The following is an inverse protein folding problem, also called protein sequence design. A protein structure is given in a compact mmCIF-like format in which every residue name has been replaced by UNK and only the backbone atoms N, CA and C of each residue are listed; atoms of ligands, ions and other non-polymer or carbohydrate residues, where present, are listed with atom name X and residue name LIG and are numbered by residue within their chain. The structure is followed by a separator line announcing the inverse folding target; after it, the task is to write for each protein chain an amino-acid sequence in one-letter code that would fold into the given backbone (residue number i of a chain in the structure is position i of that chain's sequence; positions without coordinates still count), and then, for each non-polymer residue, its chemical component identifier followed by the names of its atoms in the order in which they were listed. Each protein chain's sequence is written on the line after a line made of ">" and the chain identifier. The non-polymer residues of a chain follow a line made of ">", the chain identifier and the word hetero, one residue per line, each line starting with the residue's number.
data_IF_742684344015
#
_entry.id   IF_742684344015
#
_cell.length_a   1.000
_cell.length_b   1.000
_cell.length_c   1.000
_cell.angle_alpha   90.00
_cell.angle_beta   90.00
_cell.angle_gamma   90.00
#
_symmetry.space_group_name_H-M   'P 1'
#
loop_
_entity.id
_entity.type
_entity.pdbx_description
1 polymer ?
#
# COMPACT_ATOMS: atom_id res chain seq x y z
N UNK A 1 5.03 -16.36 9.18
CA UNK A 1 4.76 -14.91 8.26
C UNK A 1 2.74 -15.53 9.06
N UNK A 2 2.63 -14.21 9.41
CA UNK A 2 1.22 -13.64 9.88
C UNK A 2 0.51 -12.95 8.70
N UNK A 3 -1.10 -13.24 8.78
CA UNK A 3 -1.78 -12.61 8.16
C UNK A 3 -3.02 -12.17 9.00
N UNK A 4 -3.04 -10.75 9.41
CA UNK A 4 -3.87 -10.05 10.26
C UNK A 4 -4.97 -8.75 9.35
N UNK A 5 -5.95 -9.07 9.89
CA UNK A 5 -7.07 -8.15 9.47
C UNK A 5 -6.61 -7.06 10.13
N UNK A 6 -6.80 -5.84 9.71
CA UNK A 6 -6.58 -4.16 10.40
C UNK A 6 -7.98 -3.90 10.49
N UNK A 7 -8.73 -3.37 11.68
CA UNK A 7 -9.64 -2.72 11.80
C UNK A 7 -9.06 -1.33 11.77
N UNK A 8 -8.26 -0.87 12.57
CA UNK A 8 -8.01 0.69 13.12
C UNK A 8 -6.96 0.60 11.77
N UNK A 9 -6.87 1.43 10.93
CA UNK A 9 -6.35 2.05 9.88
C UNK A 9 -5.71 3.92 10.23
N UNK A 10 -4.62 3.32 11.25
CA UNK A 10 -3.58 4.67 11.96
C UNK A 10 -2.82 5.01 10.39
N UNK A 11 -2.61 6.86 10.42
CA UNK A 11 -1.72 7.45 9.73
C UNK A 11 -0.03 6.97 9.60
N UNK A 12 -0.02 6.06 10.57
CA UNK A 12 1.04 5.92 10.48
C UNK A 12 1.52 4.20 9.34
N UNK A 13 0.59 3.75 10.11
CA UNK A 13 0.34 2.23 9.01
C UNK A 13 0.02 2.48 7.91
N UNK A 14 -0.88 3.59 7.15
CA UNK A 14 -1.30 3.53 6.05
C UNK A 14 0.12 4.02 5.08
N UNK A 15 0.53 4.79 5.95
CA UNK A 15 2.27 5.36 5.06
C UNK A 15 3.30 4.21 4.97
N UNK A 16 3.22 3.28 5.91
CA UNK A 16 4.25 2.21 5.80
C UNK A 16 3.56 1.44 4.38
N UNK A 17 2.11 1.13 4.57
CA UNK A 17 1.49 0.43 3.43
C UNK A 17 1.37 0.89 1.73
N UNK A 18 1.83 2.46 1.88
CA UNK A 18 1.75 2.82 0.81
C UNK A 18 3.61 2.76 0.48
N UNK A 19 4.44 2.86 1.02
CA UNK A 19 5.81 2.04 1.18
C UNK A 19 6.02 0.78 0.43
N UNK A 20 5.28 0.14 0.85
CA UNK A 20 5.39 -1.08 0.43
C UNK A 20 4.38 -1.11 -0.73
N UNK A 21 3.39 -0.56 -0.74
CA UNK A 21 2.93 -0.80 -2.22
C UNK A 21 3.35 -0.12 -3.12
N UNK A 22 4.42 1.24 -3.20
CA UNK A 22 5.34 1.48 -4.09
C UNK A 22 6.52 0.83 -4.61
N UNK A 23 7.20 0.18 -3.44
CA UNK A 23 8.47 -0.67 -3.80
C UNK A 23 7.77 -1.87 -4.82
N UNK A 24 6.69 -2.77 -4.50
CA UNK A 24 6.45 -3.40 -4.78
C UNK A 24 5.92 -3.13 -6.29
N UNK A 25 5.16 -2.14 -7.12
CA UNK A 25 5.44 -1.19 -8.24
C UNK A 25 6.35 -1.22 -8.69
N UNK A 26 7.17 -0.50 -8.03
CA UNK A 26 8.23 -0.44 -9.09
C UNK A 26 9.24 -1.44 -9.28
N UNK A 27 9.24 -2.66 -8.39
CA UNK A 27 9.68 -3.80 -8.76
C UNK A 27 9.25 -4.82 -10.11
N UNK A 28 7.78 -4.21 -10.49
CA UNK A 28 7.17 -5.06 -11.11
C UNK A 28 6.54 -4.39 -12.15
N UNK A 29 6.35 -3.41 -12.31
CA UNK A 29 5.43 -2.30 -13.54
C UNK A 29 6.49 -1.68 -14.24
N UNK A 30 7.50 -1.84 -14.68
CA UNK A 30 8.71 -1.40 -15.53
C UNK A 30 8.16 -0.58 -17.01
N UNK A 31 7.00 -0.22 -16.77
CA UNK A 31 6.45 0.04 -18.03
C UNK A 31 6.58 1.41 -17.22
N UNK A 32 5.76 1.68 -16.35
CA UNK A 32 5.67 3.06 -15.27
C UNK A 32 6.79 4.05 -15.55
N UNK A 33 6.52 5.38 -15.48
CA UNK A 33 7.32 5.96 -15.69
C UNK A 33 7.27 6.72 -14.08
N UNK A 34 8.28 7.47 -13.45
CA UNK A 34 8.36 7.94 -11.98
C UNK A 34 6.89 8.15 -12.24
N UNK A 35 6.73 9.09 -12.56
CA UNK A 35 5.49 10.62 -12.50
C UNK A 35 4.42 10.18 -12.78
N UNK A 36 4.16 8.55 -13.61
CA UNK A 36 2.95 7.95 -13.31
C UNK A 36 2.61 6.93 -12.15
N UNK A 37 3.92 6.65 -11.80
CA UNK A 37 3.49 6.03 -9.89
C UNK A 37 3.26 6.95 -9.27
N UNK A 38 4.39 8.28 -9.01
CA UNK A 38 3.68 9.38 -7.79
C UNK A 38 2.38 10.11 -8.63
N UNK A 39 1.77 9.89 -9.62
CA UNK A 39 -0.17 9.94 -10.08
C UNK A 39 -0.48 8.99 -9.72
N UNK A 40 -0.30 8.09 -9.04
CA UNK A 40 -1.12 6.70 -8.82
C UNK A 40 -1.19 6.97 -7.45
N UNK A 41 0.54 7.18 -6.78
CA UNK A 41 0.47 7.07 -4.92
C UNK A 41 -0.63 7.60 -4.65
N UNK A 42 -1.54 9.25 -5.22
CA UNK A 42 -2.21 9.97 -4.79
C UNK A 42 -3.05 9.25 -4.27
N UNK A 43 -4.07 8.56 -4.87
CA UNK A 43 -5.09 7.84 -4.58
C UNK A 43 -5.18 6.91 -3.76
N UNK A 44 -3.90 6.01 -3.61
CA UNK A 44 -3.87 4.76 -3.05
C UNK A 44 -4.32 4.57 -1.33
N UNK A 45 -3.51 5.95 -0.34
CA UNK A 45 -4.48 5.99 0.71
C UNK A 45 -5.75 6.04 1.14
N UNK A 46 -6.01 6.54 -0.07
CA UNK A 46 -7.59 6.18 0.01
C UNK A 46 -8.19 5.02 0.01
N UNK A 47 -7.76 4.46 -1.27
CA UNK A 47 -8.36 3.14 -1.26
C UNK A 47 -8.38 2.40 -0.18
N UNK A 48 -6.38 2.25 0.33
CA UNK A 48 -6.13 1.68 1.71
C UNK A 48 -7.18 1.70 3.24
N UNK A 49 -7.69 3.10 2.90
CA UNK A 49 -9.21 3.65 3.74
C UNK A 49 -10.08 3.40 3.87
N UNK A 50 -10.66 3.07 2.73
CA UNK A 50 -11.83 2.88 2.01
C UNK A 50 -12.22 1.50 1.25
N UNK A 51 -11.21 0.27 1.45
CA UNK A 51 -11.39 -1.11 1.45
C UNK A 51 -11.77 -1.62 2.35
N UNK A 52 -12.83 -2.56 2.37
CA UNK A 52 -13.75 -3.10 3.41
C UNK A 52 -13.09 -4.28 3.90
N UNK A 53 -12.13 -4.72 3.15
CA UNK A 53 -11.25 -6.29 3.97
C UNK A 53 -9.84 -5.52 3.54
N UNK A 54 -9.12 -4.98 4.79
CA UNK A 54 -7.38 -4.93 4.62
C UNK A 54 -7.23 -5.71 5.72
N UNK A 55 -6.06 -6.73 4.93
CA UNK A 55 -5.56 -7.93 5.31
C UNK A 55 -3.70 -7.15 5.11
N UNK A 56 -3.16 -7.72 6.04
CA UNK A 56 -1.51 -7.37 6.26
C UNK A 56 -0.69 -8.89 6.36
N UNK A 57 0.14 -8.92 5.43
CA UNK A 57 1.04 -10.21 5.79
C UNK A 57 2.20 -9.33 6.48
N UNK A 58 2.52 -9.56 7.61
CA UNK A 58 3.82 -9.33 8.37
C UNK A 58 4.54 -10.75 8.35
N UNK A 59 6.20 -10.59 8.39
CA UNK A 59 6.72 -11.62 8.66
C UNK A 59 7.00 -12.01 10.14
N UNK A 60 7.25 -13.08 10.46
CA UNK A 60 6.98 -13.35 11.81
C UNK A 60 8.11 -12.76 13.13
#
# INVERSE_FOLDING_TARGET
>A
MKIVEVKERTPDLIKGLLEVWENSVRATHLFLSDSEIQSIKKYVPQALNEVLHLLIAEDE
#
